data_IF_870718345361
#
_entry.id   IF_870718345361
#
_cell.length_a   1.000
_cell.length_b   1.000
_cell.length_c   1.000
_cell.angle_alpha   90.00
_cell.angle_beta   90.00
_cell.angle_gamma   90.00
#
_symmetry.space_group_name_H-M   'P 1'
#
loop_
_entity.id
_entity.type
_entity.pdbx_description
1 polymer ?
#
# COMPACT_ATOMS: atom_id res chain seq x y z
N UNK A 1 0.79 27.45 -2.57
CA UNK A 1 1.03 27.11 -0.78
C UNK A 1 2.82 27.11 -0.66
N UNK A 2 3.59 26.53 -1.84
CA UNK A 2 4.64 26.21 -1.53
C UNK A 2 5.51 27.11 -1.37
N UNK A 3 5.71 28.31 -1.60
CA UNK A 3 5.97 29.59 -1.76
C UNK A 3 5.59 29.88 -0.25
N UNK A 4 5.12 29.75 0.56
CA UNK A 4 4.76 30.24 2.01
C UNK A 4 5.62 28.99 3.05
N UNK A 5 6.01 27.96 2.62
CA UNK A 5 7.00 26.76 2.94
C UNK A 5 8.25 27.17 2.62
N UNK A 6 8.67 27.72 1.53
CA UNK A 6 10.31 28.31 1.38
C UNK A 6 10.88 29.28 2.54
N UNK A 7 9.70 30.17 2.14
CA UNK A 7 9.97 31.60 3.56
C UNK A 7 10.32 31.17 4.66
N UNK A 8 9.34 29.97 5.40
CA UNK A 8 9.52 29.64 6.71
C UNK A 8 10.43 28.43 7.10
N UNK A 9 11.13 27.67 5.89
CA UNK A 9 12.07 26.81 6.09
C UNK A 9 13.54 27.86 5.83
N UNK A 10 13.41 28.19 4.75
CA UNK A 10 14.88 29.25 4.51
C UNK A 10 15.08 30.16 5.16
N UNK A 11 14.14 31.44 5.40
CA UNK A 11 14.05 32.96 6.15
C UNK A 11 13.87 32.38 7.07
N UNK A 12 13.16 31.54 8.10
CA UNK A 12 12.08 31.69 9.36
C UNK A 12 11.42 32.86 9.29
N UNK A 13 10.49 32.90 8.33
CA UNK A 13 9.70 34.04 8.75
C UNK A 13 8.62 33.31 7.66
N UNK A 14 7.03 33.24 8.51
CA UNK A 14 5.81 33.26 7.79
C UNK A 14 4.55 34.59 7.67
N UNK A 15 5.18 35.09 6.48
CA UNK A 15 4.06 36.49 6.20
C UNK A 15 2.46 35.81 6.22
N UNK A 16 1.63 36.92 7.29
CA UNK A 16 0.77 36.73 7.98
C UNK A 16 -0.10 37.82 6.81
N UNK A 17 -1.08 37.05 6.36
CA UNK A 17 -2.13 37.92 5.67
C UNK A 17 -2.73 39.24 6.47
N UNK A 18 -2.68 40.51 5.54
CA UNK A 18 -3.32 41.85 5.80
C UNK A 18 -4.38 41.88 7.22
N UNK A 19 -5.13 40.17 7.46
CA UNK A 19 -6.24 40.79 8.06
C UNK A 19 -6.05 39.64 9.61
N UNK A 20 -5.29 39.23 9.32
CA UNK A 20 -5.15 38.18 10.71
C UNK A 20 -4.96 38.93 11.89
N UNK A 21 -5.48 38.39 13.43
CA UNK A 21 -5.62 38.63 14.37
C UNK A 21 -4.36 39.31 15.39
N UNK A 22 -3.23 38.55 14.54
CA UNK A 22 -1.69 39.28 14.95
C UNK A 22 -1.06 40.25 14.50
N UNK A 23 -2.01 41.14 13.50
CA UNK A 23 -1.24 42.34 12.96
C UNK A 23 -0.83 42.27 11.37
N UNK A 24 -1.06 43.21 10.13
CA UNK A 24 -0.17 42.88 9.71
C UNK A 24 1.20 42.82 9.34
N UNK A 25 1.93 41.75 9.30
CA UNK A 25 3.34 41.34 9.45
C UNK A 25 3.96 40.18 9.34
N UNK A 26 5.01 40.10 9.27
CA UNK A 26 5.75 38.75 9.40
C UNK A 26 5.82 38.04 11.20
N UNK A 27 5.66 36.96 10.71
CA UNK A 27 5.40 36.04 11.95
C UNK A 27 7.22 35.53 12.05
N UNK A 28 7.83 35.88 13.09
CA UNK A 28 8.89 34.87 13.20
C UNK A 28 9.12 33.29 13.41
N UNK A 29 10.02 32.55 12.84
CA UNK A 29 9.45 30.74 13.62
C UNK A 29 10.24 30.92 14.51
N UNK A 30 9.93 30.00 15.49
CA UNK A 30 10.62 29.49 16.43
C UNK A 30 11.63 28.63 15.76
N UNK A 31 12.82 28.72 16.71
CA UNK A 31 14.30 28.46 16.34
C UNK A 31 14.42 26.91 16.45
N UNK A 32 13.91 26.28 17.05
CA UNK A 32 13.26 25.02 17.37
C UNK A 32 12.37 24.13 16.41
N UNK A 33 11.54 25.29 15.78
CA UNK A 33 10.83 24.37 15.18
C UNK A 33 11.76 23.66 13.85
N UNK A 34 11.02 22.43 13.61
CA UNK A 34 11.11 21.47 12.50
C UNK A 34 9.74 21.15 12.03
N UNK A 35 10.13 20.81 10.81
CA UNK A 35 8.97 20.30 9.51
C UNK A 35 8.94 19.01 9.21
N UNK A 36 8.35 18.03 9.07
CA UNK A 36 8.16 16.69 8.41
C UNK A 36 7.01 17.18 7.42
N UNK A 37 7.69 16.56 6.45
CA UNK A 37 6.60 16.30 5.11
C UNK A 37 6.73 14.86 4.80
N UNK A 38 5.28 14.24 4.02
CA UNK A 38 5.07 13.46 3.20
C UNK A 38 4.68 13.44 2.20
N UNK A 39 5.33 12.58 0.80
CA UNK A 39 4.72 12.44 -0.28
C UNK A 39 4.76 11.19 -1.16
N UNK A 40 4.13 11.14 -1.70
CA UNK A 40 3.95 9.90 -2.60
C UNK A 40 4.51 10.28 -4.20
N UNK A 41 5.78 9.47 -4.11
CA UNK A 41 6.30 10.16 -5.67
C UNK A 41 5.49 9.47 -6.81
N UNK A 42 5.06 8.67 -6.72
CA UNK A 42 3.89 7.62 -7.84
C UNK A 42 3.24 8.82 -8.44
N UNK A 43 2.37 9.10 -7.20
CA UNK A 43 1.28 10.51 -7.39
C UNK A 43 1.61 11.44 -8.28
N UNK A 44 3.21 12.08 -8.33
CA UNK A 44 3.76 13.67 -8.61
C UNK A 44 4.58 13.46 -9.86
N UNK A 45 4.20 12.47 -10.83
CA UNK A 45 4.78 12.06 -12.46
C UNK A 45 4.26 13.05 -12.98
N UNK A 46 3.68 14.33 -12.89
CA UNK A 46 3.45 15.37 -14.03
C UNK A 46 3.19 16.96 -13.49
N UNK A 47 3.33 16.69 -11.80
CA UNK A 47 3.43 18.15 -11.24
C UNK A 47 4.70 18.52 -10.96
N UNK A 48 5.27 19.80 -11.24
CA UNK A 48 5.77 21.11 -11.68
C UNK A 48 7.64 20.81 -10.44
N UNK A 49 7.76 21.66 -11.59
CA UNK A 49 9.58 22.46 -11.43
C UNK A 49 8.94 23.17 -9.74
N UNK A 50 8.29 23.64 -9.48
CA UNK A 50 7.81 24.39 -7.63
C UNK A 50 8.11 23.03 -6.93
N UNK A 51 8.46 21.78 -6.97
CA UNK A 51 8.66 20.90 -6.34
C UNK A 51 10.28 20.86 -5.80
N UNK A 52 11.40 21.26 -6.94
CA UNK A 52 12.49 20.94 -7.22
C UNK A 52 13.76 22.00 -5.73
N UNK A 53 12.82 23.06 -6.07
CA UNK A 53 13.02 24.37 -4.76
C UNK A 53 13.13 23.84 -3.30
N UNK A 54 12.01 22.79 -3.00
CA UNK A 54 11.51 22.29 -1.77
C UNK A 54 12.22 20.96 -1.22
N UNK A 55 12.62 20.28 -2.39
CA UNK A 55 13.21 19.74 -2.23
C UNK A 55 15.11 19.47 -2.02
N UNK A 56 15.45 20.26 -2.69
CA UNK A 56 16.97 20.74 -2.29
C UNK A 56 17.04 21.22 -0.92
N UNK A 57 16.14 21.23 -0.25
CA UNK A 57 16.02 21.75 1.03
C UNK A 57 15.83 20.55 2.42
N UNK A 58 15.67 19.99 1.54
CA UNK A 58 14.73 18.40 2.77
C UNK A 58 15.88 17.26 2.17
N UNK A 59 16.33 17.02 3.85
CA UNK A 59 17.04 15.24 3.44
C UNK A 59 15.46 14.19 3.77
N UNK A 60 15.86 13.48 2.22
CA UNK A 60 14.85 12.60 1.70
C UNK A 60 15.27 10.69 2.32
N UNK A 61 13.95 10.77 3.09
CA UNK A 61 14.17 9.29 3.34
C UNK A 61 13.15 8.74 2.78
N UNK A 62 13.50 7.49 2.13
CA UNK A 62 13.09 6.80 1.06
C UNK A 62 12.30 5.81 2.19
N UNK A 63 10.74 5.50 2.29
CA UNK A 63 10.27 4.42 3.44
C UNK A 63 9.63 3.55 2.53
N UNK A 64 10.15 2.37 2.14
CA UNK A 64 9.98 0.84 0.92
C UNK A 64 8.87 0.46 2.00
N UNK A 65 8.44 -1.07 1.15
CA UNK A 65 7.22 -1.61 1.70
C UNK A 65 8.36 -2.60 3.11
N UNK A 66 7.14 -2.94 4.06
CA UNK A 66 7.95 -4.17 5.07
C UNK A 66 8.57 -5.31 4.34
N UNK A 67 8.96 -5.73 5.26
CA UNK A 67 9.71 -7.63 5.01
C UNK A 67 8.39 -8.53 4.41
N UNK A 68 8.29 -9.47 4.35
CA UNK A 68 7.37 -10.39 3.96
C UNK A 68 6.69 -10.84 5.49
N UNK A 69 7.68 -10.89 6.49
CA UNK A 69 7.68 -11.89 8.00
C UNK A 69 6.33 -10.49 8.62
N UNK A 70 7.10 -9.20 8.51
CA UNK A 70 6.51 -8.41 8.84
C UNK A 70 5.03 -7.77 8.80
N UNK A 71 4.58 -8.49 7.04
CA UNK A 71 3.31 -7.33 6.80
C UNK A 71 2.42 -8.83 6.93
N UNK A 72 2.92 -9.96 6.95
CA UNK A 72 2.40 -11.45 7.79
C UNK A 72 2.02 -11.14 8.99
N UNK A 73 2.48 -10.46 10.38
CA UNK A 73 2.15 -10.09 11.40
C UNK A 73 1.15 -9.29 11.23
N UNK A 74 1.37 -7.79 11.07
CA UNK A 74 0.58 -6.76 10.74
C UNK A 74 -0.77 -7.48 9.71
N UNK A 75 -1.08 -8.35 8.79
CA UNK A 75 -2.18 -8.59 8.57
C UNK A 75 -3.07 -9.59 9.88
N UNK A 76 -2.10 -10.55 10.27
CA UNK A 76 -2.58 -11.20 11.36
C UNK A 76 -3.46 -10.99 12.72
N UNK A 77 -2.61 -9.79 12.83
CA UNK A 77 -2.62 -8.96 14.07
C UNK A 77 -3.95 -7.69 13.59
N UNK A 78 -4.09 -7.43 12.68
CA UNK A 78 -5.45 -6.40 12.18
C UNK A 78 -6.01 -7.29 11.47
N UNK A 79 -6.53 -8.51 10.94
CA UNK A 79 -7.93 -8.64 10.42
C UNK A 79 -8.34 -10.12 11.20
N UNK A 80 -7.40 -10.66 12.66
CA UNK A 80 -7.77 -11.56 13.23
C UNK A 80 -7.68 -12.88 12.64
N UNK A 81 -7.54 -12.93 11.61
CA UNK A 81 -6.71 -14.38 10.84
C UNK A 81 -5.99 -14.99 11.24
N UNK A 82 -5.99 -16.56 11.27
CA UNK A 82 -4.59 -17.17 11.08
C UNK A 82 -3.54 -17.10 10.23
N UNK A 83 -2.47 -17.60 11.33
CA UNK A 83 -1.18 -16.80 10.37
C UNK A 83 -1.38 -17.28 9.14
N UNK A 84 -1.37 -18.77 8.67
CA UNK A 84 -1.77 -19.50 7.48
C UNK A 84 -2.04 -18.79 6.27
N UNK A 85 -3.68 -18.18 6.97
CA UNK A 85 -4.44 -17.41 5.93
C UNK A 85 -3.70 -16.20 5.63
N UNK A 86 -3.60 -15.20 6.69
CA UNK A 86 -2.44 -14.22 5.99
C UNK A 86 -1.30 -13.95 5.38
N UNK A 87 -0.48 -15.40 5.71
CA UNK A 87 0.53 -15.75 4.60
C UNK A 87 -0.11 -15.58 3.29
N UNK A 88 -0.76 -16.35 2.59
CA UNK A 88 -1.53 -16.47 1.62
C UNK A 88 -1.96 -15.12 0.59
N UNK A 89 -2.46 -14.50 2.14
CA UNK A 89 -2.78 -13.07 1.45
C UNK A 89 -1.88 -12.50 0.87
N UNK A 90 -0.43 -12.46 1.79
CA UNK A 90 0.66 -11.70 1.58
C UNK A 90 1.26 -12.08 0.41
N UNK A 91 1.75 -13.15 0.35
CA UNK A 91 2.14 -13.84 -0.69
C UNK A 91 1.28 -13.66 -1.96
N UNK A 92 0.15 -13.62 -2.32
CA UNK A 92 -0.53 -12.76 -3.11
C UNK A 92 -0.37 -11.23 -3.52
N UNK A 93 -0.36 -10.53 -2.67
CA UNK A 93 -0.31 -9.49 -2.63
C UNK A 93 1.42 -8.94 -2.84
N UNK A 94 2.34 -9.27 -3.01
CA UNK A 94 4.01 -9.43 -2.89
C UNK A 94 4.05 -9.86 -4.86
N UNK A 95 3.15 -10.93 -4.89
CA UNK A 95 3.34 -11.15 -6.32
C UNK A 95 2.38 -10.38 -7.67
N UNK A 96 1.67 -9.79 -6.91
CA UNK A 96 0.94 -8.50 -7.68
C UNK A 96 1.49 -7.54 -8.14
N UNK A 97 2.17 -6.87 -6.69
CA UNK A 97 2.87 -5.88 -6.47
C UNK A 97 4.60 -6.26 -7.32
N UNK A 98 5.25 -6.81 -7.14
CA UNK A 98 6.34 -7.39 -8.36
C UNK A 98 6.03 -7.59 -9.57
N UNK A 99 4.69 -8.01 -9.86
CA UNK A 99 3.86 -7.78 -11.39
C UNK A 99 4.31 -6.32 -12.54
N UNK A 100 3.91 -5.46 -11.45
CA UNK A 100 4.14 -4.03 -11.73
C UNK A 100 2.66 -3.51 -13.03
N UNK A 101 1.72 -4.31 -12.84
CA UNK A 101 1.29 -4.06 -14.02
C UNK A 101 0.17 -3.03 -13.46
N UNK A 102 0.43 -2.04 -15.00
CA UNK A 102 -0.70 -0.67 -14.36
C UNK A 102 -0.57 0.12 -13.58
N UNK A 103 1.15 0.63 -12.76
CA UNK A 103 1.04 1.65 -11.88
C UNK A 103 0.23 1.17 -10.27
N UNK A 104 -0.29 -0.34 -10.52
CA UNK A 104 -0.98 -0.69 -9.44
C UNK A 104 -0.27 -1.66 -8.77
N UNK A 105 0.15 -0.72 -7.53
CA UNK A 105 1.14 -1.42 -6.59
C UNK A 105 0.42 -1.92 -5.02
N UNK A 106 -0.54 -2.97 -5.05
CA UNK A 106 -1.38 -3.04 -3.62
C UNK A 106 -0.18 -2.86 -2.57
N UNK A 107 -1.06 -2.31 -1.37
CA UNK A 107 -0.24 -2.10 -0.32
C UNK A 107 -0.47 -2.99 0.83
N UNK A 108 -0.21 -3.06 2.04
CA UNK A 108 -0.03 -3.96 3.09
C UNK A 108 -1.65 -3.32 3.63
N UNK A 109 -2.15 -2.02 3.63
CA UNK A 109 -3.52 -1.55 3.58
C UNK A 109 -4.52 -2.79 2.81
N UNK A 110 -4.44 -3.24 1.52
CA UNK A 110 -4.92 -4.22 0.47
C UNK A 110 -4.71 -5.44 1.69
N UNK A 111 -4.40 -5.86 1.87
CA UNK A 111 -3.91 -7.06 3.10
C UNK A 111 -4.93 -6.92 3.95
N UNK A 112 -4.75 -5.89 4.77
CA UNK A 112 -5.82 -5.78 5.78
C UNK A 112 -7.08 -6.04 5.78
N UNK A 113 -7.49 -5.40 4.54
CA UNK A 113 -9.05 -5.14 3.94
C UNK A 113 -9.22 -6.52 3.77
N UNK A 114 -8.82 -7.27 2.34
CA UNK A 114 -8.94 -8.59 2.47
C UNK A 114 -9.05 -9.63 3.65
N UNK A 115 -8.22 -9.71 4.64
CA UNK A 115 -8.20 -10.15 5.66
C UNK A 115 -9.15 -9.92 6.49
N UNK A 116 -9.83 -8.50 7.02
CA UNK A 116 -11.04 -8.10 7.12
C UNK A 116 -12.11 -8.43 7.22
N UNK A 117 -12.41 -8.58 5.93
CA UNK A 117 -13.75 -8.75 5.34
C UNK A 117 -13.75 -10.28 5.37
N UNK A 118 -12.59 -11.29 4.74
CA UNK A 118 -12.83 -13.07 4.85
C UNK A 118 -12.96 -13.00 6.46
N UNK A 119 -12.42 -12.61 7.51
CA UNK A 119 -12.21 -12.76 8.71
C UNK A 119 -14.26 -12.62 9.70
N UNK A 120 -14.50 -11.59 8.91
CA UNK A 120 -15.76 -11.07 9.07
C UNK A 120 -16.57 -12.11 8.36
N UNK A 121 -16.54 -12.65 7.27
CA UNK A 121 -17.12 -13.91 6.42
C UNK A 121 -16.78 -15.15 7.00
N UNK A 122 -16.03 -15.40 8.20
CA UNK A 122 -15.92 -16.66 8.56
C UNK A 122 -15.10 -17.63 7.09
N UNK A 123 -14.78 -17.16 5.98
CA UNK A 123 -13.93 -17.65 5.06
C UNK A 123 -12.42 -18.19 5.79
N UNK A 124 -11.99 -19.20 4.62
CA UNK A 124 -10.45 -19.32 4.67
C UNK A 124 -9.39 -18.57 3.48
N UNK A 125 -8.16 -18.44 3.23
CA UNK A 125 -7.45 -18.01 2.10
C UNK A 125 -7.24 -19.23 1.65
N UNK A 126 -8.13 -19.80 0.74
CA UNK A 126 -7.92 -20.98 -0.37
C UNK A 126 -8.54 -21.19 -1.75
N UNK A 127 -8.22 -21.33 -2.49
CA UNK A 127 -8.66 -21.34 -3.87
C UNK A 127 -10.03 -22.26 -4.12
N UNK A 128 -10.23 -22.61 -3.46
CA UNK A 128 -11.79 -23.60 -3.32
C UNK A 128 -13.11 -22.57 -2.81
N UNK A 129 -12.28 -21.69 -1.75
CA UNK A 129 -12.88 -20.55 -0.97
C UNK A 129 -14.10 -19.60 -2.56
N UNK A 130 -15.26 -19.87 -2.83
CA UNK A 130 -15.34 -18.86 -3.75
C UNK A 130 -15.25 -17.29 -2.82
N UNK A 131 -15.77 -17.36 -1.48
CA UNK A 131 -15.83 -15.91 -0.84
C UNK A 131 -14.35 -15.28 -0.57
N UNK A 132 -13.32 -16.28 -0.47
CA UNK A 132 -11.92 -15.50 -0.81
C UNK A 132 -11.62 -15.03 -1.97
N UNK A 133 -12.02 -15.87 -2.96
CA UNK A 133 -11.76 -15.60 -4.50
C UNK A 133 -12.94 -14.19 -5.09
N UNK A 134 -14.09 -13.83 -4.23
CA UNK A 134 -14.71 -12.79 -4.71
C UNK A 134 -14.75 -11.48 -4.06
N UNK A 135 -13.82 -12.00 -2.69
CA UNK A 135 -13.36 -10.17 -1.72
C UNK A 135 -11.56 -10.04 -2.47
N UNK A 136 -11.05 -11.23 -2.99
CA UNK A 136 -9.61 -10.57 -3.49
C UNK A 136 -10.17 -10.08 -5.52
N UNK A 137 -10.64 -10.51 -5.80
CA UNK A 137 -11.27 -9.98 -7.11
C UNK A 137 -11.77 -8.30 -6.83
N UNK A 138 -12.81 -7.86 -6.11
CA UNK A 138 -13.03 -6.81 -5.51
C UNK A 138 -12.59 -6.05 -5.46
N UNK A 139 -11.24 -6.31 -4.16
CA UNK A 139 -10.69 -5.83 -3.63
C UNK A 139 -9.35 -5.22 -4.25
N UNK A 140 -8.82 -6.36 -5.00
CA UNK A 140 -7.59 -6.03 -5.97
C UNK A 140 -7.99 -5.86 -7.21
N UNK A 141 -8.85 -5.17 -8.01
CA UNK A 141 -9.59 -4.79 -9.05
C UNK A 141 -9.83 -3.02 -9.35
N UNK A 142 -10.06 -3.00 -7.56
CA UNK A 142 -10.55 -1.83 -7.59
C UNK A 142 -10.20 -0.60 -8.28
N UNK A 143 -8.91 -0.57 -8.93
CA UNK A 143 -8.29 0.53 -9.84
C UNK A 143 -8.09 0.57 -11.22
N UNK A 144 -8.78 -0.81 -11.79
CA UNK A 144 -8.05 -1.30 -13.35
C UNK A 144 -9.23 -1.17 -14.03
N UNK A 145 -9.80 -0.47 -14.46
CA UNK A 145 -11.03 -0.10 -15.49
C UNK A 145 -9.77 0.54 -16.54
N UNK A 146 -9.27 -0.78 -16.90
CA UNK A 146 -8.92 -0.52 -18.51
C UNK A 146 -9.76 -2.22 -19.25
N UNK A 147 -11.10 -1.91 -19.78
CA UNK A 147 -11.01 -2.88 -20.73
C UNK A 147 -10.81 -2.77 -21.49
N UNK A 148 -10.20 -3.84 -21.96
CA UNK A 148 -9.77 -4.75 -23.59
C UNK A 148 -10.89 -4.15 -24.22
N UNK A 149 -10.61 -4.48 -25.94
CA UNK A 149 -11.84 -5.17 -26.55
C UNK A 149 -12.66 -5.85 -26.72
N UNK A 150 -12.34 -6.53 -25.75
CA UNK A 150 -13.27 -7.79 -26.49
C UNK A 150 -14.16 -7.89 -24.63
N UNK A 151 -13.84 -6.64 -23.74
CA UNK A 151 -15.17 -7.04 -22.66
C UNK A 151 -14.08 -7.60 -21.53
N UNK A 152 -13.56 -8.59 -21.58
CA UNK A 152 -12.73 -9.37 -20.49
C UNK A 152 -11.94 -8.49 -20.04
N UNK A 153 -11.87 -8.67 -18.61
CA UNK A 153 -11.16 -7.36 -17.61
C UNK A 153 -9.86 -8.64 -17.41
N UNK A 154 -8.94 -8.41 -18.12
CA UNK A 154 -7.39 -8.99 -18.14
C UNK A 154 -6.88 -9.09 -17.36
N UNK A 155 -7.19 -8.13 -15.96
CA UNK A 155 -6.56 -8.22 -14.74
C UNK A 155 -7.25 -9.39 -13.93
N UNK A 156 -9.05 -9.57 -14.30
CA UNK A 156 -9.88 -10.46 -13.33
C UNK A 156 -8.84 -11.57 -13.53
N UNK A 157 -8.69 -12.36 -15.01
CA UNK A 157 -7.60 -13.46 -15.16
C UNK A 157 -5.97 -13.59 -14.81
N UNK A 158 -5.06 -12.86 -14.64
CA UNK A 158 -4.35 -12.70 -14.16
C UNK A 158 -4.41 -12.55 -12.29
N UNK A 159 -5.62 -12.03 -11.67
CA UNK A 159 -5.40 -11.88 -10.67
C UNK A 159 -5.76 -13.28 -9.88
N UNK A 160 -6.52 -14.38 -10.49
CA UNK A 160 -7.17 -15.50 -10.36
C UNK A 160 -5.93 -16.37 -10.51
N UNK A 161 -5.05 -16.35 -11.84
CA UNK A 161 -3.63 -17.11 -12.08
C UNK A 161 -3.33 -17.24 -10.74
N UNK A 162 -3.00 -16.16 -10.30
CA UNK A 162 -1.96 -15.61 -8.87
C UNK A 162 -2.90 -16.06 -7.83
N UNK A 163 -3.78 -15.94 -7.77
CA UNK A 163 -4.19 -16.74 -6.61
C UNK A 163 -4.26 -18.48 -6.49
N UNK A 164 -4.39 -18.82 -7.62
CA UNK A 164 -4.42 -20.33 -7.91
C UNK A 164 -2.78 -20.53 -7.50
N UNK A 165 -2.18 -20.17 -8.67
CA UNK A 165 -0.54 -20.31 -8.12
C UNK A 165 -0.14 -21.00 -6.57
N UNK A 166 -0.85 -19.24 -6.06
CA UNK A 166 -0.07 -19.28 -4.72
C UNK A 166 -0.67 -20.17 -3.89
N UNK A 167 -2.10 -20.16 -3.61
CA UNK A 167 -2.81 -21.76 -2.89
C UNK A 167 -1.89 -23.03 -3.05
N UNK A 168 -1.87 -23.38 -4.70
CA UNK A 168 -1.66 -24.51 -4.81
C UNK A 168 -0.21 -25.00 -4.81
N UNK A 169 0.45 -23.54 -4.49
CA UNK A 169 2.22 -24.09 -3.91
C UNK A 169 2.44 -24.45 -2.62
N UNK A 170 1.55 -24.02 -1.93
CA UNK A 170 1.37 -23.73 -0.33
C UNK A 170 0.69 -25.91 0.26
N UNK A 171 -0.52 -26.06 -0.90
CA UNK A 171 -1.39 -27.42 -0.50
C UNK A 171 -0.06 -28.61 -0.95
N UNK A 172 1.15 -27.91 -1.88
CA UNK A 172 2.11 -29.24 -2.50
C UNK A 172 3.08 -29.00 -0.86
N UNK A 173 3.39 -28.20 -0.37
CA UNK A 173 4.11 -28.10 0.83
C UNK A 173 3.86 -29.09 2.16
N UNK A 174 2.23 -28.62 2.42
CA UNK A 174 1.74 -29.43 3.02
C UNK A 174 1.62 -30.99 3.29
N UNK A 175 1.78 -31.65 1.95
CA UNK A 175 1.19 -33.17 1.57
C UNK A 175 2.97 -33.61 2.07
N UNK A 176 4.30 -33.03 1.47
CA UNK A 176 5.50 -33.35 1.88
C UNK A 176 5.76 -33.35 3.67
N UNK A 177 5.09 -32.41 4.10
CA UNK A 177 5.37 -32.43 5.71
C UNK A 177 4.85 -33.75 6.13
N UNK A 178 3.63 -34.01 5.79
CA UNK A 178 2.81 -35.58 6.73
C UNK A 178 3.44 -36.76 5.71
N UNK A 179 4.73 -36.89 4.82
CA UNK A 179 4.91 -38.44 4.53
C UNK A 179 6.13 -38.42 5.89
N UNK A 180 6.72 -37.86 6.29
CA UNK A 180 7.75 -37.75 6.96
C UNK A 180 7.44 -38.22 8.72
N UNK A 181 6.96 -39.95 8.55
CA UNK A 181 7.22 -40.86 10.05
C UNK A 181 8.39 -41.48 9.72
N UNK A 182 9.07 -40.88 10.69
CA UNK A 182 10.21 -42.17 11.23
C UNK A 182 9.94 -42.87 11.58
N UNK A 183 9.91 -44.44 11.28
CA UNK A 183 10.05 -45.94 12.36
C UNK A 183 11.22 -45.83 13.09
#
# INVERSE_FOLDING_TARGET
ANNVLLSVLQEGILSAPKRSRYGSGHLEVHPDFRAIFTSNPEEYAGVHKTQDALMDRLVTIQIHHFDRETEIKIVEARSGLPRKDAEIIIDIIRKLRNMGVNNHRPSIRTGIMIGRILAHRGGHAAWNDPIFLRICQDVLNTNTIKITRDGKALMQEKISDIIQKVCNARHGKNTEELTFIPE
#
